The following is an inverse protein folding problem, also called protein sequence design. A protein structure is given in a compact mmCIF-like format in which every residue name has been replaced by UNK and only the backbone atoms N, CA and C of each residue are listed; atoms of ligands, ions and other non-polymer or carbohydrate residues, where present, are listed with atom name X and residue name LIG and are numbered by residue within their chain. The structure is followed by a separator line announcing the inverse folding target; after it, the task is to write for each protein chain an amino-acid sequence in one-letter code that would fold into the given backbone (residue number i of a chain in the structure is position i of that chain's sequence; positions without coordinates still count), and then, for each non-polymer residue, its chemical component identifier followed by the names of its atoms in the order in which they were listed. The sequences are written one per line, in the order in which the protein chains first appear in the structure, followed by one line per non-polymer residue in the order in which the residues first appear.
data_IF_726234600312
#
_entry.id   IF_726234600312
#
_cell.length_a   1.000
_cell.length_b   1.000
_cell.length_c   1.000
_cell.angle_alpha   90.00
_cell.angle_beta   90.00
_cell.angle_gamma   90.00
#
_symmetry.space_group_name_H-M   'P 1'
#
loop_
_entity.id
_entity.type
_entity.pdbx_description
1 polymer ?
#
# COMPACT_ATOMS: atom_id res chain seq x y z
N UNK A 1 32.50 31.35 -102.38
CA UNK A 1 32.04 30.14 -101.24
C UNK A 1 31.97 31.41 -99.80
N UNK A 2 31.04 30.83 -99.26
CA UNK A 2 30.51 32.19 -98.18
C UNK A 2 31.81 31.14 -96.54
N UNK A 3 32.47 32.18 -96.15
CA UNK A 3 33.54 32.23 -95.11
C UNK A 3 33.05 31.81 -93.89
N UNK A 4 33.56 31.16 -92.68
CA UNK A 4 33.56 30.60 -91.24
C UNK A 4 32.64 31.57 -90.96
N UNK A 5 33.29 32.86 -90.80
CA UNK A 5 32.46 33.99 -89.79
C UNK A 5 31.08 34.47 -90.57
N UNK A 6 30.97 34.50 -92.03
CA UNK A 6 29.52 34.60 -92.63
C UNK A 6 28.36 33.97 -91.91
N UNK A 7 28.44 32.10 -92.05
CA UNK A 7 28.43 31.72 -91.49
C UNK A 7 27.82 31.18 -90.23
N UNK A 8 28.74 31.98 -89.24
CA UNK A 8 28.70 32.04 -87.95
C UNK A 8 27.25 33.30 -87.77
N UNK A 9 28.01 34.54 -88.42
CA UNK A 9 27.14 35.49 -88.61
C UNK A 9 25.49 35.48 -88.97
N UNK A 10 25.22 35.17 -89.51
CA UNK A 10 23.84 34.71 -90.18
C UNK A 10 23.44 33.60 -89.31
N UNK A 11 23.84 32.88 -88.54
CA UNK A 11 23.58 31.67 -88.07
C UNK A 11 22.81 32.24 -86.32
N UNK A 12 23.85 33.09 -85.98
CA UNK A 12 23.65 34.43 -84.82
C UNK A 12 22.69 35.03 -85.24
N UNK A 13 22.72 35.85 -86.06
CA UNK A 13 21.49 36.42 -86.63
C UNK A 13 19.82 36.35 -86.77
N UNK A 14 20.32 35.13 -87.53
CA UNK A 14 18.68 33.98 -86.91
C UNK A 14 18.45 33.91 -85.85
N UNK A 15 18.97 33.52 -84.96
CA UNK A 15 18.52 33.33 -83.58
C UNK A 15 18.32 34.75 -82.67
N UNK A 16 19.32 35.73 -82.97
CA UNK A 16 19.13 37.11 -82.08
C UNK A 16 17.39 37.56 -82.85
N UNK A 17 17.05 37.25 -84.14
CA UNK A 17 16.04 37.83 -84.61
C UNK A 17 14.73 37.00 -84.28
N UNK A 18 15.08 35.95 -84.58
CA UNK A 18 13.75 34.66 -83.68
C UNK A 18 13.11 34.93 -81.89
N UNK A 19 14.37 35.72 -81.42
CA UNK A 19 14.26 36.14 -80.33
C UNK A 19 13.78 38.18 -79.95
N UNK A 20 13.40 38.73 -81.31
CA UNK A 20 12.53 40.01 -81.55
C UNK A 20 14.39 40.94 -81.35
N UNK A 21 15.50 40.35 -81.52
CA UNK A 21 16.52 41.91 -81.39
C UNK A 21 16.96 41.53 -82.69
N UNK A 22 16.58 42.94 -83.02
CA UNK A 22 16.54 43.57 -84.26
C UNK A 22 17.68 44.13 -84.77
N UNK A 23 18.07 45.02 -83.96
CA UNK A 23 19.31 45.48 -84.25
C UNK A 23 20.13 45.66 -84.92
N UNK A 24 21.16 46.20 -85.49
CA UNK A 24 22.33 45.91 -86.56
C UNK A 24 23.36 45.43 -86.16
N UNK A 25 24.09 44.27 -86.65
CA UNK A 25 25.01 43.27 -85.50
C UNK A 25 26.43 43.52 -86.68
N UNK A 26 27.15 44.14 -86.08
CA UNK A 26 28.52 44.17 -87.01
C UNK A 26 29.43 43.08 -86.50
N UNK A 27 30.59 43.22 -87.86
CA UNK A 27 30.83 41.83 -88.12
C UNK A 27 31.98 41.71 -86.48
N UNK A 28 32.81 42.60 -86.36
CA UNK A 28 33.60 42.45 -85.17
C UNK A 28 32.76 42.36 -83.67
N UNK A 29 31.82 42.70 -83.86
CA UNK A 29 31.25 42.75 -82.45
C UNK A 29 30.38 40.92 -82.42
N UNK A 30 30.85 39.76 -83.35
CA UNK A 30 29.78 38.73 -83.23
C UNK A 30 30.68 37.97 -82.24
N UNK A 31 32.05 38.10 -82.18
CA UNK A 31 32.53 36.67 -81.22
C UNK A 31 31.86 37.13 -79.58
N UNK A 32 31.90 38.35 -79.63
CA UNK A 32 31.25 38.74 -78.27
C UNK A 32 29.87 38.43 -77.85
N UNK A 33 29.44 38.86 -79.07
CA UNK A 33 27.49 38.43 -79.10
C UNK A 33 27.10 36.74 -78.91
N UNK A 34 27.92 36.51 -79.64
CA UNK A 34 28.02 34.97 -79.52
C UNK A 34 28.26 34.46 -78.49
N UNK A 35 28.86 34.79 -77.61
CA UNK A 35 29.70 33.89 -75.97
C UNK A 35 28.51 34.42 -75.07
N UNK A 36 27.89 35.57 -75.06
CA UNK A 36 26.70 36.69 -73.88
C UNK A 36 25.95 35.55 -74.38
N UNK A 37 25.08 35.70 -75.90
CA UNK A 37 24.20 34.80 -76.06
C UNK A 37 23.73 33.32 -75.39
N UNK A 38 25.36 32.63 -75.84
CA UNK A 38 25.59 31.39 -74.94
C UNK A 38 25.13 31.05 -73.82
N UNK A 39 26.00 32.59 -72.89
CA UNK A 39 26.20 32.63 -71.65
C UNK A 39 24.35 32.88 -70.82
N UNK A 40 23.47 33.75 -71.76
CA UNK A 40 22.06 33.91 -71.59
C UNK A 40 21.39 32.73 -71.73
N UNK A 41 21.73 32.16 -72.45
CA UNK A 41 20.85 30.41 -72.58
C UNK A 41 21.04 29.44 -71.81
N UNK A 42 22.74 29.42 -71.33
CA UNK A 42 22.86 28.80 -70.18
C UNK A 42 22.34 28.53 -68.93
N UNK A 43 22.28 30.32 -68.52
CA UNK A 43 22.41 30.66 -67.48
C UNK A 43 20.19 30.99 -67.53
N UNK A 44 19.91 31.31 -68.45
CA UNK A 44 18.19 30.64 -68.55
C UNK A 44 17.95 29.26 -68.53
N UNK A 45 18.46 28.55 -69.06
CA UNK A 45 18.32 26.91 -68.83
C UNK A 45 18.28 26.56 -67.27
N UNK A 46 19.72 27.11 -66.63
CA UNK A 46 20.11 26.73 -65.55
C UNK A 46 19.11 27.00 -64.69
N UNK A 47 18.50 28.14 -64.23
CA UNK A 47 17.81 29.19 -63.95
C UNK A 47 15.96 28.88 -63.97
N UNK A 48 15.81 27.43 -64.85
CA UNK A 48 14.50 26.47 -65.09
C UNK A 48 14.59 25.37 -64.71
N UNK A 49 16.01 25.06 -64.25
CA UNK A 49 16.23 23.48 -63.87
C UNK A 49 16.91 23.63 -62.30
N UNK A 50 17.01 24.92 -61.85
CA UNK A 50 17.01 25.27 -60.24
C UNK A 50 15.09 25.58 -59.91
N UNK A 51 14.60 26.11 -60.75
CA UNK A 51 13.22 26.70 -60.28
C UNK A 51 12.58 24.98 -60.62
N UNK A 52 12.90 24.28 -61.35
CA UNK A 52 12.19 22.57 -61.44
C UNK A 52 12.65 21.92 -60.15
N UNK A 53 13.73 22.09 -59.63
CA UNK A 53 13.96 21.63 -58.78
C UNK A 53 13.36 21.98 -57.40
N UNK A 54 13.76 23.21 -57.16
CA UNK A 54 12.99 23.89 -56.19
C UNK A 54 11.59 23.73 -56.07
N UNK A 55 10.12 23.84 -56.93
CA UNK A 55 9.06 23.06 -57.08
C UNK A 55 9.14 21.47 -56.67
N UNK A 56 9.65 20.99 -56.78
CA UNK A 56 9.96 19.43 -56.53
C UNK A 56 10.69 18.96 -55.27
N UNK A 57 11.16 19.79 -54.20
CA UNK A 57 11.72 20.07 -52.96
C UNK A 57 10.55 20.83 -52.02
N UNK A 58 10.09 21.73 -52.79
CA UNK A 58 8.56 22.18 -52.20
C UNK A 58 7.53 21.15 -52.01
N UNK A 59 6.64 20.65 -53.19
CA UNK A 59 6.11 19.15 -52.95
C UNK A 59 6.72 18.29 -52.20
N UNK A 60 7.91 17.49 -52.04
CA UNK A 60 8.69 16.91 -51.18
C UNK A 60 8.11 17.55 -49.61
N UNK A 61 8.76 18.72 -49.23
CA UNK A 61 8.53 19.02 -47.91
C UNK A 61 7.20 19.37 -47.22
N UNK A 62 6.52 19.44 -48.18
CA UNK A 62 4.85 19.20 -47.93
C UNK A 62 4.33 17.99 -47.46
N UNK A 63 5.08 16.91 -48.43
CA UNK A 63 4.69 15.40 -48.21
C UNK A 63 5.10 14.82 -47.04
N UNK A 64 6.74 15.51 -46.72
CA UNK A 64 7.16 15.75 -45.49
C UNK A 64 6.64 15.79 -44.10
N UNK A 65 6.03 16.93 -44.59
CA UNK A 65 5.00 17.75 -42.76
C UNK A 65 3.82 17.07 -43.04
N UNK A 66 3.35 16.68 -44.37
CA UNK A 66 1.72 15.95 -43.90
C UNK A 66 2.01 14.21 -43.57
N UNK A 67 3.33 13.81 -43.31
CA UNK A 67 3.19 12.32 -43.04
C UNK A 67 3.88 12.51 -41.17
N UNK A 68 4.18 13.72 -40.93
CA UNK A 68 4.66 13.81 -39.54
C UNK A 68 3.73 14.56 -38.84
N UNK A 69 2.85 14.97 -39.23
CA UNK A 69 1.35 15.76 -38.77
C UNK A 69 0.53 14.37 -37.85
N UNK A 70 0.61 13.77 -38.06
CA UNK A 70 -0.08 12.65 -37.23
C UNK A 70 0.60 12.36 -36.48
N UNK A 71 2.25 12.34 -36.20
CA UNK A 71 2.69 11.75 -35.24
C UNK A 71 3.13 12.69 -34.07
N UNK A 72 3.26 13.85 -34.58
CA UNK A 72 2.61 15.06 -33.70
C UNK A 72 1.47 15.40 -32.82
N UNK A 73 0.04 15.08 -33.74
CA UNK A 73 -0.96 15.15 -32.94
C UNK A 73 -1.62 14.10 -31.82
N UNK A 74 -0.69 12.67 -32.46
CA UNK A 74 -0.62 11.68 -31.43
C UNK A 74 -0.05 12.01 -30.38
N UNK A 75 1.44 12.50 -30.31
CA UNK A 75 2.39 12.53 -28.99
C UNK A 75 1.85 13.76 -28.22
N UNK A 76 0.73 14.44 -28.94
CA UNK A 76 0.47 15.59 -28.50
C UNK A 76 -0.49 15.54 -27.30
N UNK A 77 -1.68 13.98 -27.70
CA UNK A 77 -2.66 13.60 -26.76
C UNK A 77 -1.80 12.78 -25.80
N UNK A 78 -0.85 11.96 -26.06
CA UNK A 78 0.30 11.08 -25.38
C UNK A 78 0.53 12.21 -23.99
N UNK A 79 1.38 13.09 -24.23
CA UNK A 79 1.66 13.93 -23.47
C UNK A 79 0.36 14.78 -22.49
N UNK A 80 -0.45 15.33 -23.31
CA UNK A 80 -2.02 15.44 -22.34
C UNK A 80 -2.46 14.18 -21.37
N UNK A 81 -2.44 12.90 -21.71
CA UNK A 81 -2.93 12.04 -21.07
C UNK A 81 -2.02 12.10 -19.97
N UNK A 82 -0.28 11.20 -20.15
CA UNK A 82 0.27 11.19 -19.76
C UNK A 82 0.38 12.29 -18.07
N UNK A 83 0.42 13.93 -18.22
CA UNK A 83 -0.30 14.39 -17.66
C UNK A 83 -0.67 14.42 -16.67
N UNK A 84 -2.59 14.02 -17.14
CA UNK A 84 -3.38 14.27 -16.33
C UNK A 84 -3.34 12.74 -15.43
N UNK A 85 -2.80 11.86 -15.80
CA UNK A 85 -2.65 10.18 -15.30
C UNK A 85 -2.05 11.02 -14.26
N UNK A 86 -0.59 11.53 -14.24
CA UNK A 86 -0.09 11.99 -13.28
C UNK A 86 -0.52 12.51 -11.82
N UNK A 87 -1.35 13.79 -12.33
CA UNK A 87 -2.33 14.30 -11.55
C UNK A 87 -3.02 13.72 -10.68
N UNK A 88 -3.94 13.08 -11.47
CA UNK A 88 -4.55 11.56 -10.67
C UNK A 88 -3.85 10.83 -9.95
N UNK A 89 -2.74 10.62 -10.16
CA UNK A 89 -1.80 9.77 -9.06
C UNK A 89 -1.33 10.47 -7.52
N UNK A 90 -1.43 12.02 -8.35
CA UNK A 90 -0.96 12.32 -7.42
C UNK A 90 -1.82 12.76 -5.75
N UNK A 91 -3.04 13.17 -6.72
CA UNK A 91 -4.26 12.96 -5.72
C UNK A 91 -4.60 12.15 -4.80
N UNK A 92 -4.64 10.29 -5.67
CA UNK A 92 -4.95 9.73 -5.42
C UNK A 92 -3.70 8.87 -3.80
N UNK A 93 -2.61 9.27 -4.14
CA UNK A 93 -1.63 9.24 -3.30
C UNK A 93 -1.70 10.22 -2.17
N UNK A 94 -1.79 11.52 -2.17
CA UNK A 94 -2.10 12.69 -0.93
C UNK A 94 -3.26 11.94 -0.24
N UNK A 95 -4.73 11.26 -1.00
CA UNK A 95 -5.97 11.00 0.08
C UNK A 95 -5.11 10.04 0.61
N UNK A 96 -4.70 9.03 -0.23
CA UNK A 96 -4.30 7.73 0.67
C UNK A 96 -3.34 8.02 2.23
N UNK A 97 -2.54 9.22 1.80
CA UNK A 97 -1.73 9.42 2.82
C UNK A 97 -2.18 9.89 4.13
N UNK A 98 -3.32 10.39 3.53
CA UNK A 98 -3.73 11.10 4.24
C UNK A 98 -5.09 10.54 5.24
N UNK A 99 -5.47 9.21 4.85
CA UNK A 99 -6.58 8.58 5.23
C UNK A 99 -5.80 6.82 6.49
N UNK A 100 -4.61 7.12 6.02
CA UNK A 100 -3.51 6.62 6.87
C UNK A 100 -3.26 7.17 7.99
N UNK A 101 -2.92 8.48 7.86
CA UNK A 101 -2.59 9.11 8.66
C UNK A 101 -4.11 9.10 9.85
N UNK A 102 -4.81 9.41 9.15
CA UNK A 102 -6.31 9.29 10.59
C UNK A 102 -6.61 7.89 11.25
N UNK A 103 -6.42 7.21 9.96
CA UNK A 103 -6.68 5.62 10.52
C UNK A 103 -5.48 5.44 11.71
N UNK A 104 -4.38 6.35 11.57
CA UNK A 104 -3.11 5.79 12.86
C UNK A 104 -3.36 6.38 14.15
N UNK A 105 -4.17 7.83 13.99
CA UNK A 105 -4.19 8.65 14.86
C UNK A 105 -5.85 7.72 15.83
N UNK A 106 -6.32 7.15 15.33
CA UNK A 106 -7.22 6.92 16.13
C UNK A 106 -7.00 5.67 16.34
N UNK A 107 -6.31 4.45 15.71
CA UNK A 107 -5.80 3.35 15.79
C UNK A 107 -4.99 3.62 17.74
N UNK A 108 -3.70 4.90 17.49
CA UNK A 108 -3.29 4.70 18.79
C UNK A 108 -4.10 5.34 19.71
N UNK A 109 -5.04 6.05 19.66
CA UNK A 109 -6.47 6.49 20.88
C UNK A 109 -7.04 5.25 21.07
N UNK A 110 -7.58 4.29 20.29
CA UNK A 110 -8.07 2.75 20.27
C UNK A 110 -7.12 2.13 21.62
N UNK A 111 -6.01 2.35 21.31
CA UNK A 111 -4.65 1.44 22.09
C UNK A 111 -4.91 1.92 23.31
N UNK A 112 -4.63 3.15 23.57
CA UNK A 112 -4.59 3.85 25.15
C UNK A 112 -5.85 3.67 25.81
N UNK A 113 -7.25 3.93 25.49
CA UNK A 113 -8.48 3.60 25.72
C UNK A 113 -8.74 2.10 26.14
N UNK A 114 -7.94 1.16 25.47
CA UNK A 114 -7.64 -0.03 25.40
C UNK A 114 -6.91 -0.77 26.62
N UNK A 115 -6.07 0.02 26.59
CA UNK A 115 -5.07 -0.33 27.99
C UNK A 115 -5.60 0.42 29.50
N UNK A 116 -6.35 1.61 28.89
CA UNK A 116 -7.29 2.34 30.21
C UNK A 116 -8.44 1.04 30.81
N UNK A 117 -8.77 0.69 29.89
CA UNK A 117 -9.79 -0.46 30.14
C UNK A 117 -9.28 -1.99 30.76
N UNK A 118 -7.92 -2.59 29.95
CA UNK A 118 -7.40 -3.42 31.12
C UNK A 118 -6.90 -2.82 32.43
N UNK A 119 -6.12 -1.73 32.27
CA UNK A 119 -6.23 -1.25 33.71
C UNK A 119 -7.61 -1.60 34.88
N UNK A 120 -8.55 -0.63 34.54
CA UNK A 120 -9.55 -0.73 35.23
C UNK A 120 -9.80 -2.27 35.76
N UNK A 121 -10.32 -2.62 34.75
CA UNK A 121 -10.70 -4.28 34.89
C UNK A 121 -9.57 -4.61 35.78
N UNK A 122 -8.60 -4.62 35.76
CA UNK A 122 -7.92 -5.45 36.77
C UNK A 122 -7.84 -4.90 38.36
N UNK A 123 -7.98 -3.66 38.54
CA UNK A 123 -8.50 -2.82 39.35
C UNK A 123 -9.61 -3.53 39.84
N UNK A 124 -10.77 -3.46 39.21
CA UNK A 124 -11.95 -4.44 39.71
C UNK A 124 -11.69 -6.02 40.31
N UNK A 125 -11.18 -6.87 39.54
CA UNK A 125 -10.69 -8.00 39.73
C UNK A 125 -10.15 -8.50 41.13
N UNK A 126 -9.30 -7.23 41.30
CA UNK A 126 -8.51 -7.31 42.41
C UNK A 126 -9.11 -6.44 43.53
N UNK A 127 -10.57 -5.24 43.49
CA UNK A 127 -11.07 -5.37 44.44
C UNK A 127 -12.07 -6.53 44.99
N UNK A 128 -12.98 -6.99 44.20
CA UNK A 128 -13.46 -7.85 43.89
C UNK A 128 -12.91 -9.09 45.00
N UNK A 129 -11.77 -9.62 44.80
CA UNK A 129 -11.00 -10.43 45.56
C UNK A 129 -10.26 -10.11 47.27
N UNK A 130 -10.80 -8.86 46.86
CA UNK A 130 -10.47 -7.90 48.82
C UNK A 130 -11.63 -8.24 49.20
N UNK A 131 -12.73 -7.85 48.85
CA UNK A 131 -14.45 -7.51 49.23
C UNK A 131 -15.14 -9.33 49.24
N UNK A 132 -14.14 -10.46 48.44
CA UNK A 132 -14.53 -12.10 48.87
C UNK A 132 -14.19 -12.55 49.90
N UNK A 133 -13.02 -12.13 50.46
CA UNK A 133 -11.55 -12.63 51.75
C UNK A 133 -12.87 -11.52 52.67
N UNK A 134 -12.80 -10.17 52.88
CA UNK A 134 -13.55 -9.52 53.56
C UNK A 134 -15.17 -10.15 53.70
N UNK A 135 -15.60 -11.08 52.97
CA UNK A 135 -16.79 -11.84 52.64
C UNK A 135 -16.17 -13.27 53.72
N UNK A 136 -15.63 -14.00 53.03
CA UNK A 136 -14.93 -15.14 53.98
C UNK A 136 -15.03 -14.81 55.75
N UNK A 137 -14.10 -13.91 55.48
CA UNK A 137 -13.55 -13.68 57.46
C UNK A 137 -14.64 -12.90 58.06
N UNK A 138 -15.43 -12.19 57.67
CA UNK A 138 -17.23 -12.18 58.14
C UNK A 138 -17.51 -13.08 58.73
N UNK A 139 -17.80 -14.27 57.29
CA UNK A 139 -18.49 -15.44 57.62
C UNK A 139 -18.06 -16.43 58.44
N UNK A 140 -16.71 -16.35 58.70
CA UNK A 140 -15.85 -17.22 59.47
C UNK A 140 -16.10 -16.96 61.24
N UNK A 141 -15.89 -15.62 61.55
CA UNK A 141 -16.67 -14.60 62.84
C UNK A 141 -18.12 -14.83 63.19
N UNK A 142 -18.94 -14.79 62.07
CA UNK A 142 -20.15 -15.42 62.45
C UNK A 142 -20.02 -16.91 62.55
N UNK A 143 -19.36 -17.28 62.29
CA UNK A 143 -19.54 -19.35 62.54
C UNK A 143 -19.09 -19.60 63.83
N UNK A 144 -18.03 -18.58 64.32
CA UNK A 144 -16.74 -18.65 65.64
C UNK A 144 -17.92 -18.42 66.17
N UNK A 145 -18.78 -16.92 66.82
CA UNK A 145 -19.54 -16.55 67.34
C UNK A 145 -20.57 -17.28 67.78
N UNK A 146 -21.22 -18.00 66.38
CA UNK A 146 -22.18 -18.94 67.02
C UNK A 146 -22.02 -20.16 67.53
N UNK A 147 -21.15 -20.56 67.46
CA UNK A 147 -20.20 -21.85 68.30
C UNK A 147 -19.59 -21.47 69.64
N UNK A 148 -19.22 -20.03 69.74
CA UNK A 148 -19.53 -19.81 71.23
C UNK A 148 -20.37 -19.47 71.67
N UNK A 149 -21.39 -19.19 71.29
CA UNK A 149 -23.22 -19.26 71.57
C UNK A 149 -23.68 -20.19 71.86
N UNK A 150 -23.16 -21.30 71.36
CA UNK A 150 -23.68 -22.52 71.51
C UNK A 150 -22.93 -23.47 72.87
N UNK A 151 -21.99 -22.79 72.91
CA UNK A 151 -21.23 -23.24 74.05
C UNK A 151 -21.38 -22.82 75.42
N UNK A 152 -21.97 -21.60 75.44
CA UNK A 152 -22.49 -20.71 76.57
C UNK A 152 -23.16 -21.73 77.39
N UNK A 153 -22.57 -22.68 77.80
CA UNK A 153 -23.92 -23.08 79.03
C UNK A 153 -23.63 -22.01 80.58
N UNK A 154 -24.70 -21.63 80.80
CA UNK A 154 -25.04 -20.02 81.46
C UNK A 154 -24.93 -21.34 82.91
N UNK A 155 -23.89 -20.75 83.41
CA UNK A 155 -23.85 -21.09 84.95
C UNK A 155 -24.36 -20.13 86.00
N UNK A 156 -25.71 -20.63 85.85
CA UNK A 156 -26.42 -20.18 87.41
C UNK A 156 -25.66 -20.99 88.63
N UNK A 157 -25.24 -19.94 90.12
CA UNK A 157 -24.84 -19.85 91.11
C UNK A 157 -25.73 -21.25 92.09
N UNK A 158 -25.68 -22.61 91.42
CA UNK A 158 -26.79 -23.60 91.67
C UNK A 158 -26.84 -24.63 91.13
N UNK A 159 -25.44 -25.44 91.25
CA UNK A 159 -25.13 -26.53 90.58
C UNK A 159 -26.17 -27.55 90.00
N UNK A 160 -26.95 -27.14 88.80
CA UNK A 160 -28.09 -28.36 88.15
C UNK A 160 -27.95 -27.65 86.55
N UNK A 161 -27.29 -28.54 86.14
CA UNK A 161 -27.35 -28.34 84.33
C UNK A 161 -28.60 -27.97 83.78
N UNK A 162 -28.95 -27.42 83.58
CA UNK A 162 -30.31 -27.54 82.29
C UNK A 162 -29.55 -27.17 80.95
N UNK A 163 -29.63 -28.20 79.70
CA UNK A 163 -29.50 -27.59 78.65
C UNK A 163 -30.42 -27.04 78.31
N UNK A 164 -30.19 -25.51 77.83
CA UNK A 164 -31.18 -24.21 77.81
C UNK A 164 -31.20 -24.58 75.88
N UNK A 165 -32.55 -25.12 75.22
CA UNK A 165 -32.58 -25.13 73.81
C UNK A 165 -31.82 -24.37 73.25
N UNK A 166 -31.23 -24.59 72.16
CA UNK A 166 -30.64 -23.09 70.98
C UNK A 166 -31.79 -22.71 70.73
N UNK A 167 -32.60 -21.73 70.88
CA UNK A 167 -33.29 -21.04 69.71
C UNK A 167 -32.28 -20.99 68.48
N UNK A 168 -32.87 -21.68 67.50
CA UNK A 168 -32.39 -21.42 66.38
C UNK A 168 -33.06 -20.16 65.85
N UNK A 169 -32.32 -18.86 65.39
CA UNK A 169 -32.82 -18.35 65.09
C UNK A 169 -33.27 -18.25 63.26
N UNK A 170 -34.67 -18.62 63.15
CA UNK A 170 -35.53 -18.91 62.53
C UNK A 170 -35.15 -16.75 61.41
N UNK A 171 -34.30 -16.78 60.32
CA UNK A 171 -34.55 -15.88 59.50
C UNK A 171 -35.88 -16.32 58.43
N UNK A 172 -36.84 -15.66 58.92
CA UNK A 172 -38.06 -14.91 58.75
C UNK A 172 -37.00 -14.30 56.92
N UNK A 173 -38.03 -14.72 56.03
CA UNK A 173 -37.15 -14.28 54.82
C UNK A 173 -38.76 -13.58 54.71
N UNK A 174 -38.31 -11.53 54.96
CA UNK A 174 -39.09 -11.12 54.36
C UNK A 174 -38.49 -10.68 52.76
N UNK A 175 -39.33 -11.23 52.23
CA UNK A 175 -39.43 -10.82 51.02
C UNK A 175 -38.62 -12.15 49.87
N UNK A 176 -38.86 -13.02 49.15
CA UNK A 176 -38.09 -13.75 48.21
C UNK A 176 -37.85 -12.66 47.01
N UNK A 177 -37.05 -12.24 46.81
CA UNK A 177 -36.57 -11.19 46.04
C UNK A 177 -37.17 -11.86 44.25
N UNK A 178 -38.06 -11.24 43.94
CA UNK A 178 -38.84 -11.53 42.27
C UNK A 178 -37.56 -11.00 41.56
N UNK A 179 -37.42 -12.11 40.64
CA UNK A 179 -36.54 -12.13 39.09
C UNK A 179 -36.33 -10.86 38.43
N UNK A 180 -35.63 -10.19 38.49
CA UNK A 180 -35.64 -8.77 37.98
C UNK A 180 -36.31 -9.80 35.66
N UNK A 181 -37.45 -9.26 35.72
CA UNK A 181 -37.47 -9.31 34.67
C UNK A 181 -38.26 -7.71 34.04
N UNK A 182 -37.36 -7.25 33.16
CA UNK A 182 -38.78 -5.97 32.61
C UNK A 182 -39.33 -6.80 31.88
N UNK A 183 -40.27 -6.10 32.08
CA UNK A 183 -41.16 -5.19 31.33
C UNK A 183 -42.73 -4.29 31.74
N UNK A 184 -42.56 -3.25 31.30
CA UNK A 184 -44.51 -2.69 31.42
C UNK A 184 -45.19 -2.22 33.09
N UNK A 185 -45.44 -0.78 32.37
CA UNK A 185 -46.19 0.12 33.16
C UNK A 185 -47.88 -0.96 33.45
N UNK A 186 -48.33 -1.13 35.05
CA UNK A 186 -49.90 -0.40 35.16
C UNK A 186 -49.82 0.12 36.75
N UNK A 187 -50.75 0.96 36.64
CA UNK A 187 -51.01 1.29 38.27
C UNK A 187 -52.35 0.40 38.45
N UNK A 188 -52.42 0.66 40.57
CA UNK A 188 -53.64 0.00 40.76
C UNK A 188 -53.61 0.32 42.65
N UNK A 189 -53.79 1.04 43.46
CA UNK A 189 -54.47 0.78 44.77
C UNK A 189 -53.90 0.56 45.69
N UNK A 190 -54.51 0.62 47.04
CA UNK A 190 -54.70 0.78 48.39
C UNK A 190 -54.31 -0.79 49.33
N UNK A 191 -54.28 0.18 50.98
CA UNK A 191 -54.20 -0.38 51.88
C UNK A 191 -55.41 -1.21 52.61
N UNK A 192 -55.69 -1.24 53.71
CA UNK A 192 -54.76 -1.14 55.26
C UNK A 192 -54.83 -2.14 56.46
N UNK A 193 -54.22 -2.31 56.79
CA UNK A 193 -53.85 -2.57 58.50
C UNK A 193 -54.47 -3.22 59.64
N UNK A 194 -54.15 -3.46 60.60
CA UNK A 194 -54.36 -3.40 62.28
C UNK A 194 -54.41 -5.17 62.61
N UNK A 195 -54.33 -5.29 64.00
CA UNK A 195 -54.09 -5.09 65.02
C UNK A 195 -53.82 -6.00 66.21
N UNK A 196 -52.59 -6.31 67.48
CA UNK A 196 -53.09 -6.41 69.02
C UNK A 196 -53.93 -7.64 69.32
N UNK A 197 -53.86 -8.34 70.60
CA UNK A 197 -53.23 -8.29 71.68
C UNK A 197 -53.43 -9.44 73.02
N UNK A 198 -52.59 -9.61 74.04
CA UNK A 198 -51.98 -10.35 75.17
C UNK A 198 -52.27 -10.86 76.01
N UNK A 199 -51.17 -11.89 76.71
CA UNK A 199 -51.36 -12.73 77.99
C UNK A 199 -51.48 -12.46 79.38
N UNK A 200 -51.99 -12.83 80.33
CA UNK A 200 -50.76 -13.84 81.65
C UNK A 200 -51.62 -14.69 82.57
N UNK A 201 -51.20 -15.56 82.91
CA UNK A 201 -51.32 -15.76 84.45
C UNK A 201 -50.94 -16.87 85.54
N UNK A 202 -50.63 -16.59 86.65
CA UNK A 202 -49.75 -17.74 87.62
C UNK A 202 -49.75 -17.76 89.08
N UNK A 203 -49.84 -18.78 89.91
CA UNK A 203 -50.41 -19.00 91.31
C UNK A 203 -49.67 -20.32 91.95
N UNK A 204 -49.54 -19.93 93.21
CA UNK A 204 -48.58 -21.49 94.06
C UNK A 204 -49.32 -21.41 95.52
N UNK A 205 -49.21 -22.47 96.06
CA UNK A 205 -49.10 -22.97 97.42
C UNK A 205 -48.75 -23.97 98.88
N UNK A 206 -48.09 -23.85 99.69
CA UNK A 206 -48.20 -25.00 100.21
C UNK A 206 -47.78 -25.05 102.05
N UNK A 207 -48.95 -26.27 102.64
CA UNK A 207 -48.40 -26.22 104.07
C UNK A 207 -49.08 -27.42 104.68
N UNK A 208 -48.95 -27.94 106.37
CA UNK A 208 -47.93 -28.33 106.90
C UNK A 208 -48.34 -28.47 108.26
N UNK A 209 -47.93 -29.44 109.41
CA UNK A 209 -47.46 -29.40 110.84
C UNK A 209 -47.78 -31.10 111.44
N UNK A 210 -47.39 -31.05 112.98
CA UNK A 210 -47.15 -32.83 113.61
C UNK A 210 -47.18 -33.01 115.13
N UNK A 211 -47.59 -34.27 115.42
CA UNK A 211 -46.86 -34.00 116.91
C UNK A 211 -46.86 -35.07 117.97
N UNK A 212 -46.19 -35.81 118.98
CA UNK A 212 -46.08 -36.10 119.90
C UNK A 212 -46.83 -37.52 120.71
N UNK A 213 -47.03 -37.91 122.06
CA UNK A 213 -45.85 -38.74 122.72
C UNK A 213 -45.28 -39.53 123.78
N UNK A 214 -45.01 -40.24 123.93
CA UNK A 214 -44.45 -40.59 125.78
C UNK A 214 -45.03 -41.59 126.85
N UNK A 215 -44.25 -42.38 127.45
CA UNK A 215 -44.27 -42.63 129.01
C UNK A 215 -44.96 -44.27 129.40
N UNK A 216 -44.61 -44.76 130.45
CA UNK A 216 -43.82 -46.07 130.97
C UNK A 216 -43.65 -46.54 132.08
N UNK A 217 -43.96 -47.56 132.46
CA UNK A 217 -42.82 -48.51 133.57
C UNK A 217 -44.04 -49.31 134.91
N UNK A 218 -43.93 -49.96 135.69
CA UNK A 218 -44.19 -51.10 136.39
C UNK A 218 -45.49 -51.41 136.86
N UNK A 219 -46.26 -52.42 137.37
CA UNK A 219 -45.57 -53.75 137.69
C UNK A 219 -46.08 -55.02 138.32
N UNK A 220 -46.03 -55.57 137.32
CA UNK A 220 -46.03 -57.41 137.87
C UNK A 220 -47.06 -57.58 139.34
N UNK A 221 -48.46 -58.07 139.06
CA UNK A 221 -49.20 -59.01 139.68
C UNK A 221 -50.09 -60.09 138.40
N UNK A 222 -49.87 -61.35 138.96
CA UNK A 222 -50.37 -62.31 137.76
C UNK A 222 -49.97 -62.61 136.35
N UNK A 223 -49.84 -64.07 136.49
CA UNK A 223 -48.99 -64.29 135.44
C UNK A 223 -49.90 -65.14 134.18
N UNK A 224 -50.65 -64.23 133.38
CA UNK A 224 -51.85 -64.48 132.61
C UNK A 224 -51.57 -63.10 131.27
N UNK A 225 -50.90 -62.40 131.62
CA UNK A 225 -50.86 -60.88 130.73
C UNK A 225 -49.74 -60.90 129.62
N UNK A 226 -49.25 -62.10 129.55
CA UNK A 226 -48.39 -62.12 128.69
C UNK A 226 -48.36 -62.91 127.00
N UNK A 227 -49.44 -63.34 127.34
CA UNK A 227 -49.86 -64.12 126.01
C UNK A 227 -50.84 -63.39 124.85
N UNK A 228 -51.81 -62.37 125.98
CA UNK A 228 -52.61 -61.15 125.42
C UNK A 228 -51.56 -60.22 124.95
N UNK A 229 -50.80 -59.97 125.43
CA UNK A 229 -49.60 -58.43 124.92
C UNK A 229 -49.42 -59.26 123.57
N UNK A 230 -48.85 -60.58 123.41
CA UNK A 230 -47.66 -61.05 122.30
C UNK A 230 -49.18 -61.17 121.43
N UNK A 231 -50.34 -61.79 121.43
CA UNK A 231 -51.41 -61.32 120.88
C UNK A 231 -51.74 -59.99 119.64
N UNK A 232 -51.73 -59.12 120.76
CA UNK A 232 -52.18 -57.90 120.14
C UNK A 232 -50.91 -56.85 119.78
N UNK A 233 -49.67 -57.88 120.10
CA UNK A 233 -48.73 -57.12 119.13
C UNK A 233 -48.92 -57.44 117.98
N UNK A 234 -49.20 -59.26 118.18
CA UNK A 234 -49.34 -59.79 116.58
C UNK A 234 -50.49 -59.14 115.63
N UNK A 235 -51.47 -59.05 116.41
CA UNK A 235 -52.65 -58.67 115.12
C UNK A 235 -52.72 -57.17 115.06
N UNK A 236 -51.74 -55.90 115.65
CA UNK A 236 -51.64 -55.00 115.53
C UNK A 236 -50.34 -55.07 114.68
N UNK A 237 -49.80 -55.84 114.46
CA UNK A 237 -48.51 -55.73 113.34
C UNK A 237 -49.29 -56.42 112.10
N UNK A 238 -50.14 -57.42 112.07
CA UNK A 238 -51.30 -57.96 111.07
C UNK A 238 -52.02 -56.83 110.35
N UNK A 239 -52.84 -56.02 111.24
CA UNK A 239 -53.42 -54.90 110.51
C UNK A 239 -52.60 -53.78 109.96
N UNK A 240 -50.97 -53.51 110.88
CA UNK A 240 -50.34 -52.78 109.93
C UNK A 240 -49.50 -53.26 108.09
N UNK A 241 -49.47 -54.78 108.41
CA UNK A 241 -49.18 -55.48 106.58
C UNK A 241 -50.35 -55.33 106.12
N UNK A 242 -51.51 -55.79 106.68
CA UNK A 242 -52.72 -55.61 105.79
C UNK A 242 -52.64 -54.27 105.14
N UNK A 243 -52.58 -53.47 105.78
CA UNK A 243 -52.61 -51.70 105.24
C UNK A 243 -51.79 -51.42 103.91
N UNK A 244 -50.21 -52.05 104.82
CA UNK A 244 -49.61 -51.69 103.91
C UNK A 244 -49.42 -52.80 102.34
N UNK A 245 -49.87 -53.90 102.64
CA UNK A 245 -50.48 -54.72 101.27
C UNK A 245 -51.24 -54.10 100.46
N UNK A 246 -52.41 -53.65 101.02
CA UNK A 246 -53.79 -52.57 100.18
C UNK A 246 -52.83 -51.60 99.77
N UNK A 247 -51.88 -50.32 100.67
CA UNK A 247 -51.35 -49.89 99.83
C UNK A 247 -50.04 -50.08 98.69
N UNK A 248 -49.73 -51.01 98.82
CA UNK A 248 -48.55 -51.90 98.03
C UNK A 248 -49.55 -52.34 96.71
N UNK A 249 -50.87 -52.85 96.96
CA UNK A 249 -51.71 -53.29 95.84
C UNK A 249 -52.65 -51.77 94.87
N UNK A 250 -52.75 -50.95 95.69
CA UNK A 250 -52.96 -49.61 95.09
C UNK A 250 -52.04 -49.26 94.59
N UNK A 251 -50.35 -48.89 94.98
CA UNK A 251 -49.62 -48.39 94.14
C UNK A 251 -48.70 -49.17 93.12
N UNK A 252 -49.13 -50.92 92.93
CA UNK A 252 -49.06 -51.60 91.89
C UNK A 252 -50.39 -51.47 90.85
N UNK A 253 -51.43 -51.05 90.91
CA UNK A 253 -52.01 -50.59 90.49
C UNK A 253 -52.25 -49.62 89.21
N UNK A 254 -51.86 -48.41 90.11
CA UNK A 254 -51.67 -47.01 89.96
C UNK A 254 -50.33 -47.19 88.62
N UNK A 255 -49.18 -47.87 89.15
CA UNK A 255 -47.68 -48.40 88.38
C UNK A 255 -48.31 -48.88 87.52
N UNK A 256 -49.01 -49.74 87.02
CA UNK A 256 -50.16 -50.77 85.78
C UNK A 256 -50.67 -49.68 85.01
N UNK A 257 -51.52 -48.90 85.41
CA UNK A 257 -51.87 -47.79 84.52
C UNK A 257 -51.10 -46.76 84.21
N UNK A 258 -49.99 -46.62 85.01
CA UNK A 258 -49.07 -45.43 84.31
C UNK A 258 -47.88 -46.34 82.84
N UNK A 259 -47.47 -47.88 83.45
CA UNK A 259 -47.21 -48.38 82.13
C UNK A 259 -47.73 -48.56 81.07
N UNK A 260 -49.15 -48.85 81.38
CA UNK A 260 -50.07 -49.23 79.99
C UNK A 260 -50.05 -47.75 79.20
N UNK A 261 -50.19 -46.06 79.75
CA UNK A 261 -49.91 -45.07 79.28
C UNK A 261 -49.16 -44.49 78.54
N UNK A 262 -48.07 -45.08 79.04
CA UNK A 262 -46.68 -45.47 78.50
C UNK A 262 -46.08 -46.12 77.16
N UNK A 263 -46.99 -47.19 77.16
CA UNK A 263 -47.10 -48.27 76.26
C UNK A 263 -47.30 -47.79 75.22
N UNK A 264 -48.45 -47.34 75.39
CA UNK A 264 -49.67 -46.38 74.39
C UNK A 264 -49.04 -45.14 73.89
N UNK A 265 -48.14 -44.47 74.66
CA UNK A 265 -47.96 -43.12 74.21
C UNK A 265 -46.54 -44.27 73.15
N UNK A 266 -45.67 -44.72 73.63
CA UNK A 266 -44.57 -45.55 72.41
C UNK A 266 -45.55 -45.80 71.13
N UNK A 267 -46.50 -47.15 71.50
CA UNK A 267 -47.25 -47.49 70.04
C UNK A 267 -47.35 -46.09 69.61
N UNK A 268 -48.17 -45.18 69.91
CA UNK A 268 -48.72 -43.69 68.87
C UNK A 268 -47.18 -43.24 68.10
N UNK A 269 -45.93 -43.20 69.10
CA UNK A 269 -44.55 -42.85 68.31
C UNK A 269 -43.96 -43.70 67.24
N UNK A 270 -44.34 -44.91 67.31
CA UNK A 270 -43.97 -45.97 66.34
C UNK A 270 -44.68 -45.83 65.37
N UNK A 271 -45.83 -45.77 65.19
CA UNK A 271 -46.97 -45.49 64.36
C UNK A 271 -46.68 -43.95 63.52
N UNK A 272 -45.89 -42.54 64.17
CA UNK A 272 -45.88 -41.80 63.69
C UNK A 272 -44.85 -41.99 62.99
N UNK A 273 -43.64 -42.31 63.79
CA UNK A 273 -42.35 -42.86 63.04
C UNK A 273 -42.44 -43.61 61.86
N UNK A 274 -43.65 -44.73 61.51
CA UNK A 274 -44.10 -45.56 60.51
C UNK A 274 -44.96 -44.47 59.52
N UNK A 275 -45.38 -43.76 59.80
CA UNK A 275 -46.38 -42.88 58.85
C UNK A 275 -45.10 -42.25 58.32
N UNK A 276 -44.13 -41.21 58.71
CA UNK A 276 -43.33 -40.81 58.45
C UNK A 276 -41.93 -40.85 57.56
N UNK A 277 -41.61 -42.26 58.08
CA UNK A 277 -40.98 -43.04 57.17
C UNK A 277 -41.60 -43.64 56.00
N UNK A 278 -42.67 -43.88 56.23
CA UNK A 278 -43.60 -43.83 54.24
C UNK A 278 -43.82 -42.92 53.74
N UNK A 279 -43.76 -41.95 54.27
CA UNK A 279 -43.70 -40.20 53.48
C UNK A 279 -42.37 -39.87 52.93
N UNK A 280 -41.09 -40.52 53.57
CA UNK A 280 -39.57 -40.35 52.81
C UNK A 280 -39.52 -41.46 51.94
N UNK A 281 -40.08 -43.09 52.02
CA UNK A 281 -40.11 -44.24 51.21
C UNK A 281 -39.84 -43.55 49.93
N UNK A 282 -40.40 -42.40 49.56
CA UNK A 282 -40.72 -42.25 47.78
C UNK A 282 -39.65 -40.97 47.44
N UNK A 283 -39.20 -40.40 48.20
CA UNK A 283 -38.30 -39.42 47.74
C UNK A 283 -37.04 -39.58 47.66
N UNK A 284 -36.30 -38.94 46.65
CA UNK A 284 -35.00 -38.90 45.68
C UNK A 284 -34.16 -38.56 46.21
N UNK A 285 -33.04 -39.32 46.60
CA UNK A 285 -31.66 -39.32 47.61
C UNK A 285 -31.18 -38.10 47.20
N UNK A 286 -30.56 -37.48 48.69
CA UNK A 286 -29.73 -36.03 48.54
C UNK A 286 -28.64 -35.86 47.12
N UNK A 287 -27.74 -37.97 47.69
CA UNK A 287 -26.43 -38.08 46.67
C UNK A 287 -27.12 -37.14 45.09
N UNK A 288 -28.05 -37.64 44.56
CA UNK A 288 -28.84 -37.96 43.31
C UNK A 288 -28.95 -36.78 42.66
N UNK A 289 -29.85 -35.70 43.84
CA UNK A 289 -29.73 -34.01 43.28
C UNK A 289 -28.38 -33.77 43.63
N UNK A 290 -27.12 -33.82 44.20
CA UNK A 290 -26.24 -33.72 44.38
C UNK A 290 -25.49 -33.87 42.91
N UNK A 291 -25.31 -34.95 42.16
CA UNK A 291 -25.04 -35.41 41.25
C UNK A 291 -25.50 -35.13 39.63
N UNK A 292 -26.84 -35.01 39.91
CA UNK A 292 -27.71 -34.50 39.07
C UNK A 292 -27.10 -32.48 38.78
N UNK A 293 -26.86 -31.96 40.10
CA UNK A 293 -26.29 -30.42 40.19
C UNK A 293 -24.92 -30.15 39.64
N UNK A 294 -24.33 -31.20 39.48
CA UNK A 294 -22.74 -31.15 39.36
C UNK A 294 -22.94 -31.88 38.00
N UNK A 295 -23.67 -32.84 37.47
CA UNK A 295 -23.93 -33.22 35.87
C UNK A 295 -24.50 -32.13 35.05
N UNK A 296 -25.22 -31.07 36.21
CA UNK A 296 -25.86 -29.59 34.77
C UNK A 296 -25.02 -28.58 35.14
N UNK A 297 -23.93 -28.37 35.95
CA UNK A 297 -22.84 -27.59 35.98
C UNK A 297 -22.19 -27.74 34.87
N UNK A 298 -21.93 -29.15 34.95
CA UNK A 298 -20.72 -29.68 33.82
C UNK A 298 -21.36 -29.56 32.03
N UNK A 299 -22.95 -29.90 32.09
CA UNK A 299 -23.33 -30.10 30.72
C UNK A 299 -23.53 -28.15 30.24
N UNK A 300 -23.38 -27.40 31.13
CA UNK A 300 -23.27 -25.92 30.99
C UNK A 300 -21.84 -25.56 30.33
N UNK A 301 -20.74 -26.28 31.25
CA UNK A 301 -19.97 -25.93 30.94
C UNK A 301 -19.33 -26.53 29.75
N UNK A 302 -19.77 -27.93 29.53
CA UNK A 302 -19.38 -28.26 28.12
C UNK A 302 -19.79 -27.44 27.05
N UNK A 303 -21.54 -26.90 26.56
CA UNK A 303 -22.04 -26.26 25.96
C UNK A 303 -20.84 -25.11 25.80
N UNK A 304 -20.75 -24.33 26.34
CA UNK A 304 -19.91 -22.99 26.53
C UNK A 304 -18.26 -23.25 25.77
N UNK A 305 -18.09 -24.39 26.45
CA UNK A 305 -16.41 -24.82 25.74
C UNK A 305 -17.06 -25.10 23.76
N UNK A 306 -17.96 -25.71 23.70
CA UNK A 306 -18.48 -26.27 22.35
C UNK A 306 -18.44 -24.98 21.96
N UNK A 307 -19.16 -23.68 21.76
CA UNK A 307 -19.31 -22.84 21.94
C UNK A 307 -17.75 -21.83 21.31
N UNK A 308 -17.32 -22.35 22.31
CA UNK A 308 -15.66 -21.36 22.25
C UNK A 308 -14.69 -22.24 20.77
N UNK A 309 -15.11 -23.65 20.89
CA UNK A 309 -14.45 -24.45 19.65
C UNK A 309 -14.53 -24.17 18.33
N UNK A 310 -15.92 -23.94 18.62
CA UNK A 310 -16.65 -23.28 17.07
C UNK A 310 -16.66 -22.22 16.67
N UNK A 311 -16.34 -20.87 17.25
CA UNK A 311 -15.69 -19.49 17.35
C UNK A 311 -14.74 -20.00 16.80
N UNK A 312 -13.56 -21.04 17.36
CA UNK A 312 -12.11 -20.71 17.17
C UNK A 312 -11.52 -21.21 15.87
N UNK A 313 -12.68 -22.80 15.31
CA UNK A 313 -13.00 -22.90 14.53
C UNK A 313 -13.08 -22.40 12.76
N UNK A 314 -14.19 -21.57 13.14
CA UNK A 314 -15.04 -20.53 12.28
C UNK A 314 -13.24 -19.56 12.35
N UNK A 315 -12.81 -19.09 13.26
CA UNK A 315 -11.30 -17.87 13.43
C UNK A 315 -10.48 -18.46 12.36
N UNK A 316 -10.26 -19.93 12.61
CA UNK A 316 -9.39 -20.36 11.81
C UNK A 316 -9.25 -20.57 10.38
N UNK A 317 -10.55 -21.09 10.11
CA UNK A 317 -10.94 -21.36 8.78
C UNK A 317 -11.25 -20.01 7.70
N UNK A 318 -11.55 -19.18 8.26
CA UNK A 318 -11.25 -17.67 7.85
C UNK A 318 -9.47 -16.68 7.46
N UNK A 319 -8.61 -17.67 8.84
CA UNK A 319 -7.26 -17.26 9.01
C UNK A 319 -6.55 -18.31 7.52
N UNK A 320 -7.17 -19.00 7.51
CA UNK A 320 -6.61 -20.28 6.19
C UNK A 320 -7.21 -19.68 4.77
N UNK A 321 -8.21 -19.03 4.85
CA UNK A 321 -8.72 -18.56 3.38
C UNK A 321 -7.51 -17.60 3.25
N UNK A 322 -7.99 -16.43 4.00
CA UNK A 322 -6.98 -15.67 4.04
C UNK A 322 -5.36 -15.94 3.61
N UNK A 323 -5.13 -16.50 4.27
CA UNK A 323 -3.63 -17.12 4.52
C UNK A 323 -3.31 -17.76 2.49
N UNK A 324 -4.61 -18.01 2.30
CA UNK A 324 -4.43 -18.74 0.83
C UNK A 324 -4.83 -17.67 -0.40
N UNK A 325 -5.57 -16.93 0.14
CA UNK A 325 -5.68 -15.89 -0.69
C UNK A 325 -4.58 -14.56 -0.64
N UNK A 326 -4.04 -14.81 -0.03
CA UNK A 326 -2.76 -13.76 0.52
C UNK A 326 -1.65 -14.46 -0.47
N UNK A 327 -1.45 -16.17 -0.36
CA UNK A 327 -0.03 -16.96 -0.84
C UNK A 327 -0.15 -16.77 -2.39
N UNK A 328 -1.67 -17.08 -3.09
CA UNK A 328 -1.85 -16.90 -4.39
C UNK A 328 -1.38 -15.54 -5.16
N UNK A 329 -2.30 -14.75 -4.29
CA UNK A 329 -1.80 -13.10 -4.37
C UNK A 329 -0.32 -12.56 -5.02
N UNK A 330 0.62 -13.37 -3.80
CA UNK A 330 1.60 -13.71 -4.21
C UNK A 330 2.74 -13.71 -5.34
N UNK A 331 1.83 -15.07 -5.36
CA UNK A 331 2.32 -15.56 -6.76
C UNK A 331 1.96 -15.38 -7.99
N UNK A 332 0.82 -14.53 -8.17
CA UNK A 332 0.48 -14.03 -9.26
C UNK A 332 1.80 -12.31 -9.46
N UNK A 333 1.99 -11.79 -8.00
CA UNK A 333 3.18 -10.75 -7.82
C UNK A 333 4.43 -11.42 -8.56
N UNK A 334 4.57 -12.51 -8.18
CA UNK A 334 6.24 -13.20 -8.47
C UNK A 334 6.17 -13.44 -9.71
N UNK A 335 5.22 -13.97 -10.69
CA UNK A 335 5.07 -13.88 -11.79
C UNK A 335 5.25 -12.80 -12.83
N UNK A 336 4.57 -11.90 -12.01
CA UNK A 336 4.32 -10.70 -13.00
C UNK A 336 6.21 -9.84 -12.93
N UNK A 337 6.60 -10.15 -11.23
CA UNK A 337 8.35 -9.72 -11.62
C UNK A 337 9.32 -10.50 -12.32
N UNK A 338 9.12 -12.02 -12.53
CA UNK A 338 9.88 -12.55 -13.32
C UNK A 338 9.32 -12.04 -14.99
N UNK A 339 8.12 -11.67 -15.41
CA UNK A 339 7.36 -11.49 -16.64
C UNK A 339 8.54 -9.77 -17.03
N UNK A 340 8.09 -9.01 -15.81
CA UNK A 340 8.71 -7.80 -16.04
C UNK A 340 10.37 -7.80 -16.11
N UNK A 341 11.19 -8.27 -15.46
CA UNK A 341 12.57 -8.84 -15.34
C UNK A 341 13.22 -9.43 -16.42
N UNK A 342 12.42 -10.23 -17.18
CA UNK A 342 12.93 -11.00 -18.31
C UNK A 342 12.34 -10.10 -19.41
N UNK A 343 11.41 -9.04 -19.56
CA UNK A 343 11.34 -7.63 -20.10
C UNK A 343 12.51 -6.75 -20.67
N UNK A 344 12.62 -6.17 -19.18
CA UNK A 344 13.78 -5.27 -18.78
C UNK A 344 15.33 -5.92 -19.44
N UNK A 345 15.44 -7.41 -18.99
CA UNK A 345 16.78 -8.29 -19.75
C UNK A 345 16.44 -8.14 -21.31
N UNK A 346 15.71 -8.43 -22.40
CA UNK A 346 15.74 -8.19 -23.66
C UNK A 346 16.15 -6.71 -23.87
N UNK A 347 15.32 -5.53 -23.04
CA UNK A 347 15.31 -4.44 -23.46
C UNK A 347 16.63 -3.48 -23.41
N UNK A 348 17.69 -4.31 -22.17
CA UNK A 348 19.29 -3.79 -21.93
C UNK A 348 19.87 -4.91 -22.96
N UNK A 349 19.61 -5.80 -23.77
CA UNK A 349 20.24 -6.66 -24.77
C UNK A 349 20.15 -5.57 -25.78
N UNK A 350 18.48 -5.41 -26.57
CA UNK A 350 17.97 -4.42 -27.61
C UNK A 350 19.42 -3.51 -27.62
N UNK A 351 19.16 -2.62 -26.22
CA UNK A 351 20.02 -1.18 -26.15
C UNK A 351 21.29 -1.43 -26.03
N UNK A 352 22.29 -2.81 -26.20
CA UNK A 352 23.67 -2.82 -26.22
C UNK A 352 24.04 -3.12 -27.80
N UNK A 353 22.95 -3.99 -28.51
CA UNK A 353 22.95 -4.45 -30.23
C UNK A 353 22.79 -2.83 -31.00
N UNK A 354 21.63 -1.95 -30.43
CA UNK A 354 21.58 -0.76 -31.01
C UNK A 354 22.73 0.33 -30.87
N UNK A 355 23.74 0.08 -29.34
CA UNK A 355 24.78 0.40 -28.94
C UNK A 355 25.76 0.11 -30.21
N UNK A 356 26.24 -0.95 -30.30
CA UNK A 356 27.08 -1.51 -31.38
C UNK A 356 26.76 -0.93 -32.71
N UNK A 357 25.60 -1.13 -33.29
CA UNK A 357 25.40 0.07 -34.53
C UNK A 357 25.73 1.14 -34.52
N UNK A 358 25.52 1.62 -33.81
CA UNK A 358 26.17 3.33 -33.55
C UNK A 358 27.41 3.42 -34.02
N UNK A 359 28.29 2.91 -33.21
CA UNK A 359 29.70 2.49 -32.89
C UNK A 359 30.13 2.18 -34.63
N UNK A 360 29.64 1.24 -35.08
CA UNK A 360 29.85 0.95 -36.47
C UNK A 360 29.61 1.57 -37.49
N UNK A 361 28.32 2.46 -37.62
CA UNK A 361 27.73 3.27 -38.43
C UNK A 361 29.01 5.13 -38.27
N UNK A 362 29.60 5.30 -36.66
CA UNK A 362 30.00 6.60 -37.03
C UNK A 362 31.75 6.07 -36.81
N UNK A 363 32.42 4.57 -37.10
CA UNK A 363 33.57 4.40 -37.43
C UNK A 363 33.54 4.87 -39.04
N UNK A 364 32.34 3.85 -39.65
CA UNK A 364 32.17 4.16 -41.02
C UNK A 364 32.02 5.58 -41.49
N UNK A 365 31.26 6.24 -40.54
CA UNK A 365 30.99 8.01 -41.41
C UNK A 365 32.52 8.44 -41.21
N UNK A 366 33.23 8.31 -40.01
CA UNK A 366 34.79 8.98 -39.80
C UNK A 366 35.83 8.08 -41.14
N UNK A 367 35.80 7.09 -41.69
CA UNK A 367 36.88 6.27 -42.43
C UNK A 367 35.79 7.01 -43.66
N UNK A 368 34.81 7.60 -43.73
CA UNK A 368 34.10 8.28 -45.33
C UNK A 368 34.39 9.74 -45.27
N UNK A 369 34.76 10.26 -44.17
CA UNK A 369 35.04 11.96 -44.24
C UNK A 369 36.31 11.31 -44.27
N UNK A 370 37.52 10.66 -43.90
CA UNK A 370 38.63 10.82 -44.02
C UNK A 370 39.33 10.50 -45.74
N UNK A 371 38.61 9.51 -45.88
CA UNK A 371 38.50 9.43 -47.86
C UNK A 371 37.95 10.87 -48.45
N UNK A 372 36.93 11.67 -47.64
CA UNK A 372 36.93 12.57 -48.55
C UNK A 372 37.92 13.85 -47.98
N UNK A 373 38.28 14.06 -47.10
CA UNK A 373 39.09 14.73 -47.03
C UNK A 373 40.40 14.70 -47.77
N UNK A 374 40.97 13.13 -48.13
CA UNK A 374 42.22 13.29 -48.93
C UNK A 374 41.94 13.05 -50.19
N UNK A 375 41.03 12.97 -50.75
CA UNK A 375 40.60 12.93 -52.25
C UNK A 375 40.51 14.34 -52.24
N UNK A 376 39.71 15.83 -51.28
CA UNK A 376 39.80 17.11 -51.76
C UNK A 376 40.73 17.60 -51.67
N UNK A 377 41.70 17.28 -50.75
CA UNK A 377 43.64 17.67 -50.52
C UNK A 377 44.29 17.11 -51.89
N UNK A 378 43.82 16.04 -52.58
CA UNK A 378 44.80 15.15 -53.60
C UNK A 378 44.06 16.57 -55.07
N UNK A 379 42.93 16.73 -54.93
CA UNK A 379 42.07 18.10 -55.69
C UNK A 379 42.19 19.18 -56.15
N UNK A 380 42.58 19.99 -54.95
CA UNK A 380 43.30 21.27 -54.21
C UNK A 380 44.64 21.32 -54.73
N UNK A 381 46.13 20.42 -54.33
CA UNK A 381 47.08 20.23 -54.94
C UNK A 381 47.18 19.81 -56.95
N UNK A 382 46.40 19.49 -57.18
CA UNK A 382 45.93 19.66 -58.46
C UNK A 382 45.52 20.67 -59.17
N UNK A 383 44.87 21.68 -58.52
CA UNK A 383 44.03 22.44 -58.82
C UNK A 383 45.72 24.02 -58.93
N UNK A 384 46.11 23.73 -58.05
CA UNK A 384 47.29 24.59 -57.56
C UNK A 384 48.20 24.63 -58.51
N UNK A 385 48.62 23.33 -59.01
CA UNK A 385 49.76 22.71 -60.03
C UNK A 385 48.89 23.48 -61.61
N UNK A 386 48.02 22.91 -61.56
CA UNK A 386 47.30 23.70 -62.86
C UNK A 386 47.16 25.15 -63.34
N UNK A 387 47.25 25.64 -61.97
CA UNK A 387 47.61 27.36 -61.78
C UNK A 387 48.91 27.56 -62.33
N UNK A 388 49.37 26.96 -61.55
CA UNK A 388 51.39 27.51 -61.82
C UNK A 388 51.60 27.17 -63.14
N UNK A 389 50.90 25.95 -63.56
CA UNK A 389 50.77 26.13 -65.48
C UNK A 389 50.57 26.74 -66.16
N UNK A 390 49.52 27.36 -65.92
CA UNK A 390 48.78 28.44 -66.58
C UNK A 390 49.57 29.54 -66.44
N UNK A 391 50.21 29.86 -65.20
CA UNK A 391 51.12 30.87 -65.03
C UNK A 391 52.15 31.51 -65.84
N UNK A 392 52.64 30.26 -66.04
CA UNK A 392 54.23 29.49 -66.46
C UNK A 392 53.89 29.72 -68.07
N UNK A 393 52.68 29.30 -68.83
CA UNK A 393 52.25 29.50 -69.94
C UNK A 393 51.30 31.11 -70.35
N UNK A 394 50.98 31.54 -69.72
CA UNK A 394 51.20 32.96 -69.56
C UNK A 394 52.13 34.04 -69.69
N UNK A 395 53.32 33.69 -69.27
CA UNK A 395 54.72 34.63 -68.93
C UNK A 395 55.05 33.88 -70.49
N UNK A 396 55.14 33.11 -70.55
CA UNK A 396 55.60 32.71 -72.12
C UNK A 396 54.53 33.15 -73.24
N UNK A 397 53.38 33.48 -73.50
CA UNK A 397 52.85 34.05 -74.39
C UNK A 397 53.16 35.62 -74.55
N UNK A 398 53.66 36.01 -73.35
CA UNK A 398 53.26 37.53 -73.03
C UNK A 398 54.92 38.23 -73.64
N UNK A 399 56.18 36.89 -73.58
CA UNK A 399 57.38 36.88 -74.20
C UNK A 399 57.23 36.68 -75.37
N UNK A 400 56.81 35.78 -76.02
CA UNK A 400 56.06 35.35 -77.38
C UNK A 400 55.35 36.80 -78.21
N UNK A 401 54.53 37.68 -77.21
CA UNK A 401 54.05 38.82 -78.10
C UNK A 401 55.07 40.05 -78.18
N UNK A 402 55.55 40.04 -76.98
CA UNK A 402 57.23 40.96 -77.30
C UNK A 402 57.51 41.09 -78.26
N UNK A 403 58.47 39.80 -78.56
CA UNK A 403 58.83 39.18 -79.40
C UNK A 403 58.46 39.31 -80.81
N UNK A 404 57.09 39.33 -81.24
CA UNK A 404 56.44 39.70 -82.59
C UNK A 404 56.39 41.22 -82.33
N UNK A 405 56.06 42.03 -81.40
CA UNK A 405 56.18 43.26 -80.97
C UNK A 405 57.80 43.86 -82.07
N UNK A 406 58.37 43.27 -81.75
CA UNK A 406 60.27 43.43 -82.02
C UNK A 406 60.07 43.40 -83.38
N UNK A 407 60.07 42.62 -83.92
CA UNK A 407 59.52 41.76 -85.51
C UNK A 407 58.80 42.56 -85.86
N UNK A 408 58.00 42.92 -85.48
CA UNK A 408 56.67 43.89 -86.43
C UNK A 408 57.70 45.13 -86.56
N UNK A 409 57.89 45.97 -85.29
CA UNK A 409 58.86 47.04 -85.82
C UNK A 409 60.09 47.12 -86.53
N UNK A 410 60.39 46.03 -86.72
CA UNK A 410 62.17 45.76 -87.49
C UNK A 410 61.73 45.37 -88.79
N UNK A 411 60.70 45.02 -89.47
CA UNK A 411 60.26 44.64 -90.19
C UNK A 411 59.51 45.53 -91.05
N UNK A 412 58.80 47.12 -90.32
CA UNK A 412 58.63 47.68 -90.59
C UNK A 412 59.62 48.92 -91.10
N UNK A 413 60.87 49.15 -90.34
CA UNK A 413 61.95 49.43 -90.34
C UNK A 413 62.49 49.35 -91.51
N UNK A 414 62.76 48.26 -92.08
CA UNK A 414 63.10 47.75 -92.92
C UNK A 414 62.36 47.84 -94.23
N UNK A 415 61.52 47.63 -94.49
CA UNK A 415 60.65 48.10 -95.44
C UNK A 415 60.38 49.83 -95.61
N UNK A 416 60.63 50.71 -94.77
CA UNK A 416 61.01 52.21 -94.86
C UNK A 416 62.34 52.07 -95.53
N UNK A 417 63.51 51.62 -95.15
CA UNK A 417 64.68 51.24 -95.63
C UNK A 417 64.58 50.92 -97.19
N UNK A 418 64.03 50.02 -97.52
CA UNK A 418 63.54 49.15 -98.56
C UNK A 418 63.31 50.22 -99.67
N UNK A 419 61.89 51.33 -99.29
CA UNK A 419 61.62 52.24 -99.72
C UNK A 419 62.95 53.54 -99.98
N UNK A 420 63.31 53.76 -99.13
CA UNK A 420 64.59 54.48 -99.74
C UNK A 420 65.36 54.14 -100.41
N UNK A 421 66.00 53.02 -100.49
CA UNK A 421 67.17 52.41 -101.46
C UNK A 421 66.48 52.23 -102.58
N UNK A 422 65.19 51.76 -103.01
CA UNK A 422 64.36 51.54 -104.49
C UNK A 422 64.60 53.40 -104.73
N UNK A 423 64.26 54.35 -104.10
CA UNK A 423 64.54 55.96 -104.55
C UNK A 423 65.87 56.34 -105.06
N UNK A 424 66.70 56.01 -104.15
CA UNK A 424 67.94 56.44 -104.31
C UNK A 424 68.26 54.96 -105.66
N UNK A 425 67.39 54.37 -106.11
CA UNK A 425 67.91 53.25 -107.12
C UNK A 425 67.37 53.86 -108.53
N UNK A 426 66.35 54.41 -108.15
CA UNK A 426 65.61 55.00 -109.25
C UNK A 426 66.21 56.63 -109.73
N UNK A 427 66.64 57.29 -108.95
CA UNK A 427 67.55 58.41 -109.23
C UNK A 427 69.29 58.05 -109.89
N UNK A 428 69.50 57.02 -108.83
CA UNK A 428 71.05 56.05 -109.79
C UNK A 428 71.04 55.85 -111.33
N UNK A 429 69.41 54.98 -111.29
CA UNK A 429 69.09 54.56 -112.82
C UNK A 429 68.99 56.13 -113.63
N UNK A 430 68.55 56.93 -113.33
CA UNK A 430 67.96 58.30 -113.73
C UNK A 430 69.04 59.17 -114.13
N UNK A 431 69.87 59.12 -113.44
CA UNK A 431 71.55 59.79 -113.52
C UNK A 431 72.31 59.25 -114.48
N UNK A 432 72.55 57.71 -114.70
CA UNK A 432 73.05 56.97 -115.55
C UNK A 432 72.35 57.14 -117.53
N UNK A 433 71.33 57.20 -117.16
CA UNK A 433 70.79 57.70 -118.41
C UNK A 433 70.80 58.92 -118.87
N UNK A 434 70.67 59.72 -118.14
CA UNK A 434 71.60 61.10 -118.23
C UNK A 434 72.73 61.39 -118.93
N UNK A 435 74.02 60.55 -118.43
CA UNK A 435 75.33 60.35 -118.91
C UNK A 435 75.78 59.28 -119.88
N UNK A 436 74.24 58.36 -120.22
CA UNK A 436 73.98 57.70 -121.76
C UNK A 436 73.70 58.89 -122.69
N UNK A 437 72.44 60.04 -122.57
CA UNK A 437 72.16 60.97 -123.31
C UNK A 437 73.57 61.54 -123.61
N UNK A 438 74.30 62.12 -122.84
CA UNK A 438 75.61 63.19 -122.86
C UNK A 438 76.42 61.93 -123.52
N UNK A 439 76.72 60.99 -123.20
CA UNK A 439 77.80 59.92 -124.09
C UNK A 439 77.43 59.84 -125.76
N UNK A 440 75.88 59.82 -125.64
CA UNK A 440 76.16 59.35 -127.10
C UNK A 440 75.73 60.71 -127.84
N UNK A 441 75.64 62.11 -127.09
CA UNK A 441 75.63 63.14 -127.59
C UNK A 441 77.38 63.35 -127.68
N UNK A 442 78.44 63.08 -127.05
CA UNK A 442 79.87 63.44 -127.44
C UNK A 442 79.80 62.67 -128.02
N UNK A 443 79.33 61.02 -128.41
CA UNK A 443 79.58 59.98 -129.80
C UNK A 443 79.09 61.00 -130.86
N UNK A 444 78.21 61.51 -131.27
CA UNK A 444 78.26 62.38 -132.47
C UNK A 444 78.66 63.37 -132.48
N UNK A 445 79.44 64.03 -131.84
CA UNK A 445 80.01 65.17 -131.80
C UNK A 445 81.50 64.64 -132.26
N UNK A 446 82.20 63.67 -131.46
CA UNK A 446 83.29 62.83 -132.33
C UNK A 446 82.94 62.01 -133.51
N UNK A 447 82.05 61.67 -134.05
CA UNK A 447 81.39 61.86 -135.43
C UNK A 447 81.20 62.24 -136.50
N UNK A 448 80.88 63.98 -136.00
CA UNK A 448 81.15 65.22 -136.73
C UNK A 448 82.24 65.68 -136.47
N UNK A 449 83.17 65.31 -136.19
CA UNK A 449 84.33 65.61 -135.99
C UNK A 449 85.44 65.12 -136.94
N UNK A 450 85.07 63.33 -137.13
CA UNK A 450 85.70 62.92 -138.31
C UNK A 450 85.31 62.77 -139.53
N UNK A 451 83.97 63.15 -139.43
CA UNK A 451 83.65 63.25 -140.48
C UNK A 451 83.89 64.64 -141.56
N UNK A 452 84.54 65.52 -140.63
CA UNK A 452 84.81 66.73 -140.86
C UNK A 452 86.58 66.71 -141.40
N UNK A 453 87.18 65.46 -140.84
CA UNK A 453 88.63 65.71 -141.70
C UNK A 453 89.35 66.94 -141.16
N UNK A 454 89.03 67.40 -140.05
CA UNK A 454 89.67 68.26 -138.70
C UNK A 454 90.31 67.85 -137.93
#
# INVERSE_FOLDING_TARGET
MATATERKFTNLRKRLDQLGYRQSLGVESLPLVEKLFGDLLQTTESLKSAKQQLGRQQEQKTVWEQQVEPYRADNARVVQENTKLHQQLLRLKESAESRMRDLKTVLRRLEHENADLKFLNTQYVTKMRSLERESETKSERLLALHQKSCEAVIRTPGGKKRQVPLRRQRMEVDSLLHPSSATHMDGGSEKPARRHSPDPYVADLLQVYNQSKYFVRMCNFCTDYFGWVHVQVADKRIAQLQVSLETADREKEELQQVLQGLRQQVENRESEIERLAGMLKGGRPPEALAVEGARASNERMVAHLNIQVDFLQQANQELESKLKDAESANGDLQGRVQELSGKNAKICEELSEIGELVKQLEAEREGGEEKYKEKIAELEARAEGLEEEKQELASKLEEMRRVREEVTTDNRRLAEIVVVMEGEGEEAAAMLESLRRERKELRRECVQLRERGV
#
